data_IF_649676459835
#
_entry.id   IF_649676459835
#
_cell.length_a   1.000
_cell.length_b   1.000
_cell.length_c   1.000
_cell.angle_alpha   90.00
_cell.angle_beta   90.00
_cell.angle_gamma   90.00
#
_symmetry.space_group_name_H-M   'P 1'
#
loop_
_entity.id
_entity.type
_entity.pdbx_description
1 polymer ?
#
# COMPACT_ATOMS: atom_id res chain seq x y z
N UNK A 1 120.58 95.11 52.95
CA UNK A 1 120.34 94.92 54.63
C UNK A 1 119.40 94.16 54.20
N UNK A 2 119.97 93.06 55.41
CA UNK A 2 118.73 91.61 55.26
C UNK A 2 118.74 91.75 56.70
N UNK A 3 117.13 92.47 57.58
CA UNK A 3 117.06 92.11 58.46
C UNK A 3 116.63 90.86 59.17
N UNK A 4 117.55 90.25 60.11
CA UNK A 4 117.61 89.35 60.49
C UNK A 4 115.97 88.81 61.40
N UNK A 5 114.65 88.20 60.68
CA UNK A 5 113.92 87.65 61.29
C UNK A 5 113.98 87.15 63.01
N UNK A 6 113.72 87.48 63.82
CA UNK A 6 113.62 86.99 65.17
C UNK A 6 113.09 85.00 65.00
N UNK A 7 113.85 84.22 65.96
CA UNK A 7 114.05 82.70 65.77
C UNK A 7 112.33 82.32 66.32
N UNK A 8 111.50 83.71 66.72
CA UNK A 8 110.20 83.43 67.72
C UNK A 8 109.48 83.14 66.50
N UNK A 9 109.62 84.53 65.64
CA UNK A 9 108.75 84.98 64.49
C UNK A 9 108.81 83.59 63.68
N UNK A 10 109.71 82.58 63.50
CA UNK A 10 109.90 81.35 62.58
C UNK A 10 109.08 80.08 62.78
N UNK A 11 108.89 79.84 64.44
CA UNK A 11 108.58 79.29 65.14
C UNK A 11 106.76 78.99 64.97
N UNK A 12 106.87 80.28 65.15
CA UNK A 12 105.15 80.58 64.85
C UNK A 12 104.41 80.92 63.43
N UNK A 13 105.31 81.15 62.08
CA UNK A 13 104.88 80.54 60.99
C UNK A 13 104.78 79.29 60.97
N UNK A 14 105.85 78.51 61.20
CA UNK A 14 105.62 76.80 61.13
C UNK A 14 104.76 76.32 61.98
N UNK A 15 103.98 76.43 63.30
CA UNK A 15 103.01 76.23 63.70
C UNK A 15 101.76 76.59 63.25
N UNK A 16 101.82 77.75 62.71
CA UNK A 16 100.42 78.36 61.45
C UNK A 16 100.63 77.13 60.04
N UNK A 17 101.70 77.05 59.88
CA UNK A 17 101.53 76.59 58.51
C UNK A 17 101.61 74.79 58.76
N UNK A 18 102.23 74.26 59.85
CA UNK A 18 101.94 72.84 60.31
C UNK A 18 100.56 72.98 60.33
N UNK A 19 99.38 74.12 61.32
CA UNK A 19 97.88 73.77 61.28
C UNK A 19 96.99 74.16 60.39
N UNK A 20 97.57 74.99 59.13
CA UNK A 20 96.97 74.89 57.53
C UNK A 20 97.31 73.81 57.04
N UNK A 21 98.32 73.05 56.92
CA UNK A 21 98.63 71.88 56.31
C UNK A 21 97.77 71.03 57.58
N UNK A 22 97.42 70.46 58.67
CA UNK A 22 96.65 69.80 59.04
C UNK A 22 94.87 69.83 58.86
N UNK A 23 94.93 71.13 58.86
CA UNK A 23 93.45 71.63 58.55
C UNK A 23 93.03 71.38 56.75
N UNK A 24 94.20 71.55 55.84
CA UNK A 24 94.29 71.25 54.44
C UNK A 24 94.20 69.39 54.35
N UNK A 25 94.75 68.77 55.48
CA UNK A 25 94.33 67.58 55.01
C UNK A 25 93.14 66.51 55.69
N UNK A 26 92.49 67.29 56.93
CA UNK A 26 91.48 67.29 57.07
C UNK A 26 90.29 67.57 56.16
N UNK A 27 90.71 68.69 55.18
CA UNK A 27 89.62 69.42 54.08
C UNK A 27 89.62 67.90 53.25
N UNK A 28 90.91 67.59 52.88
CA UNK A 28 91.12 66.74 51.58
C UNK A 28 90.57 65.14 51.90
N UNK A 29 90.70 64.50 53.65
CA UNK A 29 89.85 63.56 53.95
C UNK A 29 88.20 63.77 53.83
N UNK A 30 87.88 64.73 54.24
CA UNK A 30 86.51 65.19 54.45
C UNK A 30 86.23 65.33 52.88
N UNK A 31 87.26 65.45 51.87
CA UNK A 31 86.29 65.83 50.15
C UNK A 31 86.69 64.38 50.09
N UNK A 32 87.89 63.49 50.36
CA UNK A 32 87.80 61.80 49.32
C UNK A 32 86.68 60.99 49.91
N UNK A 33 86.30 61.64 51.40
CA UNK A 33 84.94 60.59 52.13
C UNK A 33 83.67 60.98 51.34
N UNK A 34 83.31 62.87 51.14
CA UNK A 34 82.65 63.16 50.32
C UNK A 34 82.17 62.97 49.21
N UNK A 35 83.57 62.70 47.84
CA UNK A 35 83.94 61.35 46.72
C UNK A 35 83.50 60.09 46.97
N UNK A 36 84.00 59.97 47.88
CA UNK A 36 83.41 58.22 48.07
C UNK A 36 82.16 58.23 48.36
N UNK A 37 81.31 59.01 48.96
CA UNK A 37 79.83 59.02 49.20
C UNK A 37 78.97 59.36 48.42
N UNK A 38 79.25 60.54 47.76
CA UNK A 38 78.82 60.67 46.58
C UNK A 38 79.09 59.26 45.27
N UNK A 39 80.09 58.64 45.31
CA UNK A 39 80.68 57.95 44.15
C UNK A 39 79.94 56.52 44.80
N UNK A 40 79.69 56.22 45.65
CA UNK A 40 79.01 55.16 46.46
C UNK A 40 77.02 55.70 45.98
N UNK A 41 76.59 56.71 46.46
CA UNK A 41 75.42 57.10 46.18
C UNK A 41 75.09 57.62 44.88
N UNK A 42 75.59 57.60 43.98
CA UNK A 42 75.50 57.45 42.41
C UNK A 42 75.80 55.92 41.91
N UNK A 43 76.27 55.17 42.87
CA UNK A 43 76.12 53.72 42.20
C UNK A 43 75.03 53.15 42.94
N UNK A 44 74.93 52.93 43.92
CA UNK A 44 73.31 53.06 44.42
C UNK A 44 71.95 52.96 43.65
N UNK A 45 72.02 54.78 43.26
CA UNK A 45 71.14 55.56 41.95
C UNK A 45 70.96 54.24 40.64
N UNK A 46 72.23 53.89 40.25
CA UNK A 46 72.47 53.43 38.93
C UNK A 46 72.03 51.95 38.97
N UNK A 47 72.53 51.15 40.22
CA UNK A 47 71.71 50.11 40.57
C UNK A 47 70.17 49.84 40.89
N UNK A 48 69.66 50.81 41.01
CA UNK A 48 67.90 51.29 41.28
C UNK A 48 67.32 51.45 40.23
N UNK A 49 68.12 52.68 39.27
CA UNK A 49 67.58 52.80 38.02
C UNK A 49 67.72 51.46 37.14
N UNK A 50 68.78 50.52 37.09
CA UNK A 50 69.08 49.49 36.49
C UNK A 50 68.23 48.73 36.85
N UNK A 51 67.31 48.38 38.05
CA UNK A 51 66.93 47.54 38.74
C UNK A 51 65.36 48.01 38.41
N UNK A 52 65.09 48.89 38.59
CA UNK A 52 63.53 49.45 37.80
C UNK A 52 63.24 49.48 35.96
N UNK A 53 64.45 49.84 35.47
CA UNK A 53 65.03 49.10 34.09
C UNK A 53 64.02 48.11 33.79
N UNK A 54 64.76 47.38 34.26
CA UNK A 54 64.99 45.58 34.34
C UNK A 54 63.00 45.24 34.60
N UNK A 55 62.77 46.10 35.63
CA UNK A 55 61.26 45.88 36.17
C UNK A 55 60.09 46.16 35.11
N UNK A 56 60.82 47.33 34.28
CA UNK A 56 59.73 47.64 33.20
C UNK A 56 60.24 46.95 32.12
N UNK A 57 61.33 46.38 31.79
CA UNK A 57 60.74 45.70 30.83
C UNK A 57 60.24 44.33 30.84
N UNK A 58 60.79 43.68 32.53
CA UNK A 58 59.66 42.46 32.27
C UNK A 58 58.25 42.80 32.94
N UNK A 59 57.83 43.86 33.27
CA UNK A 59 56.49 44.03 33.25
C UNK A 59 55.47 44.70 31.41
N UNK A 60 56.88 44.75 30.84
CA UNK A 60 56.09 45.37 29.22
C UNK A 60 56.13 43.91 29.20
N UNK A 61 57.04 43.01 28.94
CA UNK A 61 57.28 41.89 28.08
C UNK A 61 56.68 40.49 28.72
N UNK A 62 55.69 41.05 30.36
CA UNK A 62 54.87 39.98 30.52
C UNK A 62 53.34 40.50 29.87
N UNK A 63 53.53 41.57 29.72
CA UNK A 63 52.18 42.59 29.40
C UNK A 63 51.99 42.84 27.65
N UNK A 64 52.96 42.34 26.83
CA UNK A 64 53.17 41.96 25.66
C UNK A 64 52.46 40.70 25.12
N UNK A 65 53.33 39.31 26.27
CA UNK A 65 52.96 37.75 26.23
C UNK A 65 51.19 38.12 26.82
N UNK A 66 51.18 38.52 27.50
CA UNK A 66 49.49 38.49 27.79
C UNK A 66 48.21 39.16 26.86
N UNK A 67 48.98 40.21 26.10
CA UNK A 67 48.28 40.47 25.29
C UNK A 67 47.98 39.59 24.13
N UNK A 68 49.44 38.78 23.18
CA UNK A 68 49.35 38.11 22.54
C UNK A 68 48.78 36.77 22.89
N UNK A 69 48.55 36.21 24.34
CA UNK A 69 47.78 35.24 24.74
C UNK A 69 46.28 35.52 24.35
N UNK A 70 45.88 36.46 24.64
CA UNK A 70 44.73 36.98 24.59
C UNK A 70 44.03 36.98 23.03
N UNK A 71 44.61 37.96 22.07
CA UNK A 71 44.83 37.50 20.71
C UNK A 71 44.65 36.42 20.09
N UNK A 72 45.25 35.32 20.57
CA UNK A 72 45.46 33.82 20.40
C UNK A 72 43.73 33.07 20.77
N UNK A 73 43.52 33.64 21.98
CA UNK A 73 42.27 33.00 22.25
C UNK A 73 41.50 33.72 21.88
N UNK A 74 41.56 35.03 21.76
CA UNK A 74 40.38 35.60 20.49
C UNK A 74 40.03 35.06 19.23
N UNK A 75 41.01 34.97 18.54
CA UNK A 75 41.19 33.90 17.17
C UNK A 75 40.89 32.66 17.38
N UNK A 76 40.78 31.84 18.47
CA UNK A 76 40.53 30.59 18.68
C UNK A 76 38.85 30.44 19.17
N UNK A 77 38.27 31.25 19.91
CA UNK A 77 37.18 31.52 20.10
C UNK A 77 36.45 31.86 18.71
N UNK A 78 36.52 32.35 17.53
CA UNK A 78 36.35 33.14 16.25
C UNK A 78 36.07 32.12 15.63
N UNK A 79 37.17 31.10 15.71
CA UNK A 79 37.28 30.08 14.59
C UNK A 79 36.03 28.67 15.51
N UNK A 80 36.22 28.93 16.60
CA UNK A 80 35.03 27.51 17.24
C UNK A 80 34.05 27.96 17.15
N UNK A 81 33.78 29.47 16.85
CA UNK A 81 32.31 29.49 17.00
C UNK A 81 31.98 29.42 15.47
N UNK A 82 32.82 29.68 14.30
CA UNK A 82 32.46 29.42 12.64
C UNK A 82 32.20 28.25 12.79
N UNK A 83 33.32 27.08 13.41
CA UNK A 83 32.83 26.18 13.42
C UNK A 83 31.24 25.21 13.87
N UNK A 84 30.96 26.07 15.38
CA UNK A 84 30.06 26.00 15.76
C UNK A 84 28.09 26.37 14.53
N UNK A 85 28.87 26.96 14.24
CA UNK A 85 27.79 28.16 12.89
C UNK A 85 27.71 27.04 11.60
N UNK A 86 28.91 26.54 11.56
CA UNK A 86 28.48 25.80 10.25
C UNK A 86 28.37 24.57 10.50
N UNK A 87 28.46 23.59 11.77
CA UNK A 87 28.00 22.37 11.96
C UNK A 87 26.33 22.65 12.59
N UNK A 88 26.07 23.65 12.61
CA UNK A 88 24.55 23.67 12.96
C UNK A 88 23.88 24.13 11.69
N UNK A 89 24.26 24.53 10.78
CA UNK A 89 24.36 24.76 9.47
C UNK A 89 23.63 23.82 8.90
N UNK A 90 24.62 22.59 8.81
CA UNK A 90 24.72 21.16 8.46
C UNK A 90 23.72 20.14 9.15
N UNK A 91 23.56 20.84 10.48
CA UNK A 91 22.16 19.65 10.85
C UNK A 91 21.33 20.07 10.31
N UNK A 92 21.32 21.61 10.47
CA UNK A 92 19.97 22.50 10.00
C UNK A 92 19.35 21.47 8.64
N UNK A 93 20.36 21.51 7.60
CA UNK A 93 20.29 21.22 5.97
C UNK A 93 19.51 19.80 6.22
N UNK A 94 20.45 18.65 7.07
CA UNK A 94 20.23 17.14 6.97
C UNK A 94 18.78 16.83 7.76
N UNK A 95 18.65 17.80 9.06
CA UNK A 95 16.99 17.57 8.62
C UNK A 95 16.27 18.05 8.32
N UNK A 96 15.75 19.19 7.45
CA UNK A 96 15.07 19.01 6.56
C UNK A 96 15.65 19.01 4.88
N UNK A 97 16.60 17.78 4.87
CA UNK A 97 16.24 17.33 3.86
C UNK A 97 15.69 15.86 4.09
N UNK A 98 15.95 15.27 5.63
CA UNK A 98 15.05 14.41 6.04
C UNK A 98 13.61 14.21 6.50
N UNK A 99 13.38 15.66 6.64
CA UNK A 99 11.87 16.12 6.27
C UNK A 99 11.28 15.81 4.94
N UNK A 100 12.04 16.52 3.96
CA UNK A 100 11.80 16.48 3.11
C UNK A 100 11.04 15.20 2.28
N UNK A 101 11.87 14.51 2.49
CA UNK A 101 12.58 12.50 2.50
C UNK A 101 11.07 11.86 2.79
N UNK A 102 10.79 12.09 4.34
CA UNK A 102 9.59 11.80 5.06
C UNK A 102 8.43 12.38 4.44
N UNK A 103 8.16 13.16 3.88
CA UNK A 103 7.01 14.08 3.22
C UNK A 103 7.09 13.66 1.75
N UNK A 104 7.97 13.14 1.17
CA UNK A 104 7.78 12.28 -0.14
C UNK A 104 7.80 10.81 0.33
N UNK A 105 7.87 10.26 1.22
CA UNK A 105 7.72 9.07 1.06
C UNK A 105 6.08 8.87 1.81
N UNK A 106 5.67 9.64 2.59
CA UNK A 106 4.30 9.37 3.02
C UNK A 106 3.83 9.97 2.29
N UNK A 107 3.48 10.98 1.02
CA UNK A 107 3.17 11.54 -0.28
C UNK A 107 2.69 9.80 -1.48
N UNK A 108 4.10 9.32 -1.63
CA UNK A 108 3.80 8.29 -2.26
C UNK A 108 3.06 6.70 -1.73
N UNK A 109 3.32 6.37 0.00
CA UNK A 109 2.72 5.62 0.59
C UNK A 109 1.03 5.62 0.29
N UNK A 110 0.58 7.15 0.95
CA UNK A 110 -0.91 7.60 0.68
C UNK A 110 -1.23 7.27 -1.17
N UNK A 111 -0.70 7.44 -2.18
CA UNK A 111 -0.95 7.78 -3.18
C UNK A 111 -1.32 6.08 -3.74
N UNK A 112 0.06 5.51 -3.10
CA UNK A 112 -0.21 3.50 -3.05
C UNK A 112 -1.65 2.86 -2.46
N UNK A 113 -1.56 3.66 -1.46
CA UNK A 113 -2.96 2.96 -0.51
C UNK A 113 -4.25 3.46 -1.30
N UNK A 114 -4.66 4.79 -2.02
CA UNK A 114 -5.25 4.97 -2.70
C UNK A 114 -5.39 4.01 -3.86
N UNK A 115 -4.57 4.12 -4.86
CA UNK A 115 -4.89 3.39 -6.04
C UNK A 115 -4.85 1.68 -5.50
N UNK A 116 -4.40 0.95 -4.81
CA UNK A 116 -5.12 -0.45 -4.22
C UNK A 116 -6.18 -0.07 -3.60
N UNK A 117 -7.00 0.55 -3.27
CA UNK A 117 -8.32 1.12 -2.69
C UNK A 117 -8.78 0.36 -3.72
N UNK A 118 -8.93 1.38 -4.94
CA UNK A 118 -9.49 2.08 -6.19
C UNK A 118 -9.29 0.34 -6.82
N UNK A 119 -8.52 -0.22 -6.91
CA UNK A 119 -7.51 -1.47 -7.70
C UNK A 119 -8.79 -2.91 -6.79
N UNK A 120 -8.87 -2.72 -5.45
CA UNK A 120 -9.59 -3.67 -4.96
C UNK A 120 -10.92 -3.57 -5.21
N UNK A 121 -11.72 -2.19 -5.13
CA UNK A 121 -13.27 -2.10 -5.32
C UNK A 121 -13.76 -1.95 -6.47
N UNK A 122 -12.97 -2.22 -7.65
CA UNK A 122 -12.71 -2.34 -9.27
C UNK A 122 -12.74 -3.95 -9.13
N UNK A 123 -11.99 -4.98 -8.92
CA UNK A 123 -11.94 -5.91 -8.63
C UNK A 123 -13.35 -6.85 -8.20
N UNK A 124 -13.62 -5.64 -7.26
CA UNK A 124 -14.96 -6.63 -6.63
C UNK A 124 -16.66 -6.21 -7.13
N UNK A 125 -16.27 -5.07 -8.09
CA UNK A 125 -17.16 -4.74 -9.22
C UNK A 125 -17.20 -5.89 -10.57
N UNK A 126 -15.68 -5.99 -10.69
CA UNK A 126 -15.69 -7.05 -11.94
C UNK A 126 -16.11 -8.54 -11.71
N UNK A 127 -15.82 -8.56 -10.56
CA UNK A 127 -16.46 -9.92 -9.95
C UNK A 127 -17.95 -10.07 -9.30
N UNK A 128 -18.56 -8.95 -9.18
CA UNK A 128 -20.06 -8.73 -9.19
C UNK A 128 -20.58 -8.75 -10.76
N UNK A 129 -20.26 -8.04 -11.79
CA UNK A 129 -20.24 -8.25 -13.25
C UNK A 129 -20.58 -9.55 -13.80
N UNK A 130 -18.94 -10.62 -13.26
CA UNK A 130 -18.74 -12.09 -14.11
C UNK A 130 -19.89 -12.84 -13.23
N UNK A 131 -20.07 -12.69 -12.43
CA UNK A 131 -20.76 -13.46 -11.52
C UNK A 131 -22.84 -13.24 -12.16
N UNK A 132 -22.69 -12.23 -12.71
CA UNK A 132 -24.11 -11.33 -13.05
C UNK A 132 -24.22 -11.95 -14.11
N UNK A 133 -22.87 -12.11 -15.18
CA UNK A 133 -23.07 -12.66 -16.24
C UNK A 133 -23.36 -14.35 -16.69
N UNK A 134 -22.56 -14.79 -15.74
CA UNK A 134 -22.94 -16.17 -15.84
C UNK A 134 -24.42 -16.50 -15.26
N UNK A 135 -25.23 -16.23 -14.76
CA UNK A 135 -26.51 -16.13 -14.40
C UNK A 135 -27.37 -15.94 -15.41
N UNK A 136 -27.00 -14.93 -16.02
CA UNK A 136 -27.56 -14.19 -17.25
C UNK A 136 -27.71 -15.54 -18.28
N UNK A 137 -26.33 -16.23 -18.66
CA UNK A 137 -25.64 -16.70 -19.54
C UNK A 137 -26.65 -18.07 -19.38
N UNK A 138 -26.73 -18.64 -18.10
CA UNK A 138 -27.73 -19.97 -17.34
C UNK A 138 -28.74 -20.06 -17.56
N UNK A 139 -29.47 -18.60 -17.69
CA UNK A 139 -30.88 -18.34 -18.44
C UNK A 139 -30.89 -18.50 -19.58
N UNK A 140 -29.80 -18.12 -20.26
CA UNK A 140 -29.99 -17.69 -21.16
C UNK A 140 -30.02 -19.47 -22.60
N UNK A 141 -29.25 -20.22 -21.56
CA UNK A 141 -28.98 -21.67 -22.06
C UNK A 141 -30.10 -22.46 -21.36
N UNK A 142 -30.79 -22.37 -20.79
CA UNK A 142 -32.08 -22.61 -20.38
C UNK A 142 -32.99 -22.08 -21.30
N UNK A 143 -32.86 -21.02 -21.73
CA UNK A 143 -34.25 -20.56 -23.35
C UNK A 143 -33.73 -21.26 -24.16
N UNK A 144 -32.43 -21.64 -25.04
CA UNK A 144 -32.21 -21.97 -26.16
C UNK A 144 -32.98 -23.53 -26.45
N UNK A 145 -33.21 -23.87 -25.48
CA UNK A 145 -34.13 -24.98 -25.67
C UNK A 145 -34.93 -25.38 -26.98
N UNK A 146 -35.67 -23.91 -26.82
CA UNK A 146 -36.60 -24.04 -28.04
C UNK A 146 -35.74 -23.13 -29.18
N UNK A 147 -34.33 -22.60 -29.62
CA UNK A 147 -34.12 -22.22 -30.53
C UNK A 147 -33.30 -23.51 -31.02
N UNK A 148 -32.98 -24.27 -30.29
CA UNK A 148 -32.27 -25.83 -31.14
C UNK A 148 -33.21 -26.94 -31.41
N UNK A 149 -33.48 -26.09 -33.21
CA UNK A 149 -34.69 -27.31 -33.58
C UNK A 149 -33.43 -28.82 -33.72
N UNK A 150 -34.13 -29.80 -33.65
CA UNK A 150 -33.70 -31.12 -33.42
C UNK A 150 -33.49 -31.30 -34.73
N UNK A 151 -31.94 -31.60 -35.28
CA UNK A 151 -32.08 -32.21 -36.14
C UNK A 151 -31.69 -33.95 -36.88
N UNK A 152 -32.11 -34.53 -37.91
CA UNK A 152 -32.21 -36.10 -37.71
C UNK A 152 -33.82 -36.35 -37.59
N UNK A 153 -34.51 -35.40 -37.21
CA UNK A 153 -35.85 -36.03 -36.99
C UNK A 153 -36.80 -37.26 -38.14
N UNK A 154 -36.32 -36.45 -39.22
CA UNK A 154 -36.77 -37.47 -40.77
C UNK A 154 -36.39 -38.80 -40.54
N UNK A 155 -34.40 -39.36 -40.29
CA UNK A 155 -34.25 -40.39 -39.93
C UNK A 155 -34.60 -41.43 -38.70
N UNK A 156 -34.83 -40.30 -37.63
CA UNK A 156 -36.01 -41.16 -36.75
C UNK A 156 -37.16 -41.56 -36.69
N UNK A 157 -37.92 -40.76 -37.66
CA UNK A 157 -39.40 -41.04 -38.24
C UNK A 157 -39.49 -42.36 -38.96
N UNK A 158 -38.22 -42.73 -39.82
CA UNK A 158 -38.16 -43.99 -41.02
C UNK A 158 -37.86 -44.84 -39.90
N UNK A 159 -37.20 -45.02 -38.96
CA UNK A 159 -37.08 -46.18 -37.85
C UNK A 159 -38.00 -46.65 -37.59
N UNK A 160 -38.92 -45.23 -36.66
CA UNK A 160 -40.47 -45.28 -36.14
C UNK A 160 -41.34 -46.34 -36.88
N UNK A 161 -41.50 -45.73 -38.60
CA UNK A 161 -42.15 -46.16 -39.27
C UNK A 161 -41.48 -48.30 -39.92
N UNK A 162 -40.61 -47.96 -39.80
CA UNK A 162 -39.49 -49.56 -40.32
C UNK A 162 -39.86 -50.78 -38.85
N UNK A 163 -40.05 -50.11 -37.40
CA UNK A 163 -40.30 -50.79 -36.53
C UNK A 163 -41.71 -50.97 -36.14
N UNK A 164 -42.40 -50.04 -36.45
CA UNK A 164 -44.10 -50.81 -36.45
C UNK A 164 -44.45 -51.68 -37.40
N UNK A 165 -43.72 -51.56 -38.87
CA UNK A 165 -44.40 -52.32 -39.68
C UNK A 165 -43.71 -53.61 -39.40
N UNK A 166 -42.31 -53.65 -38.85
CA UNK A 166 -42.06 -55.05 -38.85
C UNK A 166 -42.07 -55.54 -37.50
N UNK A 167 -41.91 -55.33 -36.50
CA UNK A 167 -41.82 -55.55 -35.43
C UNK A 167 -43.26 -55.67 -34.29
N UNK A 168 -43.93 -54.06 -34.83
CA UNK A 168 -45.30 -54.25 -34.50
C UNK A 168 -45.18 -53.21 -32.73
N UNK A 169 -45.92 -52.48 -32.61
CA UNK A 169 -46.11 -51.40 -31.32
C UNK A 169 -45.30 -51.31 -30.26
N UNK A 170 -44.56 -52.46 -29.95
CA UNK A 170 -43.52 -52.58 -29.10
C UNK A 170 -42.38 -51.68 -29.30
N UNK A 171 -42.12 -52.15 -30.79
CA UNK A 171 -40.93 -51.23 -31.37
C UNK A 171 -40.76 -50.23 -31.50
N UNK A 172 -42.04 -49.83 -31.75
CA UNK A 172 -42.56 -48.40 -32.35
C UNK A 172 -42.19 -47.62 -31.39
N UNK A 173 -42.59 -47.93 -29.53
CA UNK A 173 -42.78 -47.56 -28.71
C UNK A 173 -40.83 -47.45 -28.64
N UNK A 174 -40.29 -48.35 -28.52
CA UNK A 174 -38.98 -48.18 -28.11
C UNK A 174 -38.06 -47.66 -29.07
N UNK A 175 -38.74 -47.29 -30.07
CA UNK A 175 -37.97 -46.28 -31.42
C UNK A 175 -37.99 -44.81 -30.70
N UNK A 176 -39.56 -44.72 -30.63
CA UNK A 176 -39.64 -43.66 -29.96
C UNK A 176 -39.06 -42.47 -28.81
N UNK A 177 -39.16 -43.94 -27.43
CA UNK A 177 -37.81 -43.83 -26.30
C UNK A 177 -36.72 -43.24 -26.62
N UNK A 178 -35.90 -44.47 -27.70
CA UNK A 178 -34.70 -43.83 -28.51
C UNK A 178 -34.62 -42.48 -28.99
N UNK A 179 -35.66 -42.22 -29.79
CA UNK A 179 -35.92 -40.46 -30.49
C UNK A 179 -35.56 -40.08 -29.26
N UNK A 180 -36.59 -40.20 -28.29
CA UNK A 180 -36.46 -38.74 -27.02
C UNK A 180 -35.15 -38.70 -26.39
N UNK A 181 -34.05 -39.88 -26.40
CA UNK A 181 -33.52 -40.38 -25.48
C UNK A 181 -32.12 -39.39 -26.36
N UNK A 182 -32.06 -39.14 -27.48
CA UNK A 182 -31.44 -38.60 -28.39
C UNK A 182 -31.57 -37.13 -28.62
N UNK A 183 -32.17 -36.32 -27.92
CA UNK A 183 -32.61 -34.82 -27.79
C UNK A 183 -31.51 -34.50 -26.60
N UNK A 184 -30.33 -33.85 -27.38
CA UNK A 184 -29.88 -32.78 -26.19
C UNK A 184 -30.48 -31.77 -25.30
N UNK A 185 -30.40 -31.69 -24.33
CA UNK A 185 -30.92 -30.61 -23.25
C UNK A 185 -29.78 -29.80 -22.50
N UNK A 186 -29.66 -28.83 -22.38
CA UNK A 186 -28.96 -28.14 -21.36
C UNK A 186 -28.49 -28.96 -20.06
N UNK A 187 -27.50 -29.17 -19.36
CA UNK A 187 -27.33 -29.99 -18.08
C UNK A 187 -28.30 -29.27 -17.01
N UNK A 188 -28.54 -30.64 -15.90
CA UNK A 188 -29.60 -30.68 -14.72
C UNK A 188 -31.21 -30.13 -15.60
N UNK A 189 -31.74 -30.43 -16.79
CA UNK A 189 -33.28 -30.53 -17.15
C UNK A 189 -33.25 -32.02 -17.25
N UNK A 190 -32.38 -32.71 -17.64
CA UNK A 190 -32.81 -34.25 -17.95
C UNK A 190 -32.43 -34.70 -17.04
N UNK A 191 -33.67 -35.25 -15.82
CA UNK A 191 -33.21 -35.24 -14.19
C UNK A 191 -34.15 -36.94 -14.15
N UNK A 192 -35.04 -37.25 -15.20
CA UNK A 192 -35.70 -38.60 -14.91
C UNK A 192 -35.95 -39.40 -16.02
N UNK A 193 -36.83 -40.21 -16.18
CA UNK A 193 -37.10 -41.22 -17.21
C UNK A 193 -38.25 -40.50 -18.12
N UNK A 194 -38.27 -41.12 -19.65
CA UNK A 194 -38.90 -40.33 -20.51
C UNK A 194 -39.18 -41.64 -20.69
N UNK A 195 -40.96 -41.72 -20.68
CA UNK A 195 -40.99 -42.96 -21.37
C UNK A 195 -42.59 -42.93 -22.43
N UNK A 196 -42.78 -43.37 -23.29
CA UNK A 196 -43.91 -43.62 -24.12
C UNK A 196 -44.95 -44.60 -23.67
N UNK A 197 -46.11 -45.06 -24.25
CA UNK A 197 -46.94 -46.11 -24.17
C UNK A 197 -48.00 -45.91 -25.03
N UNK A 198 -47.93 -46.87 -25.72
CA UNK A 198 -49.32 -46.12 -27.43
C UNK A 198 -50.62 -46.93 -27.25
N UNK A 199 -51.78 -47.11 -26.63
CA UNK A 199 -52.98 -47.46 -26.47
C UNK A 199 -53.56 -47.37 -27.78
N UNK A 200 -53.82 -49.28 -28.46
CA UNK A 200 -53.82 -49.43 -29.83
C UNK A 200 -55.56 -49.28 -30.01
N UNK A 201 -55.99 -49.18 -28.99
CA UNK A 201 -57.92 -49.25 -28.96
C UNK A 201 -58.36 -47.85 -29.51
N UNK A 202 -57.70 -47.02 -28.38
CA UNK A 202 -57.60 -45.30 -28.69
C UNK A 202 -57.06 -44.74 -30.17
N UNK A 203 -55.93 -45.35 -30.41
CA UNK A 203 -54.91 -45.30 -31.01
C UNK A 203 -53.84 -43.85 -30.72
N UNK A 204 -53.83 -43.74 -29.04
CA UNK A 204 -53.36 -42.69 -28.57
C UNK A 204 -51.57 -42.72 -28.11
N UNK A 205 -50.85 -42.13 -28.23
CA UNK A 205 -49.65 -42.47 -27.59
C UNK A 205 -49.04 -41.69 -26.38
N UNK A 206 -49.34 -42.14 -25.20
CA UNK A 206 -49.17 -41.25 -23.82
C UNK A 206 -47.67 -41.50 -23.49
N UNK A 207 -47.38 -39.99 -23.58
CA UNK A 207 -46.12 -39.89 -22.93
C UNK A 207 -46.17 -39.51 -21.48
N UNK A 208 -45.10 -39.91 -20.77
CA UNK A 208 -44.82 -39.75 -19.08
C UNK A 208 -43.20 -39.40 -19.20
N UNK A 209 -43.26 -37.96 -18.88
CA UNK A 209 -42.24 -36.76 -18.76
C UNK A 209 -42.04 -37.00 -17.38
N UNK A 210 -40.84 -37.08 -16.63
CA UNK A 210 -40.68 -36.50 -15.30
C UNK A 210 -39.53 -34.93 -15.78
N UNK A 211 -40.64 -33.86 -15.07
CA UNK A 211 -40.02 -32.87 -15.25
C UNK A 211 -39.01 -32.78 -14.51
N UNK A 212 -37.68 -31.64 -14.62
CA UNK A 212 -37.02 -31.28 -13.93
C UNK A 212 -37.59 -29.92 -12.86
N UNK A 213 -37.17 -30.34 -11.21
CA UNK A 213 -37.77 -29.18 -10.12
C UNK A 213 -37.27 -27.60 -10.45
N UNK A 214 -38.17 -26.83 -9.87
CA UNK A 214 -37.76 -25.95 -9.88
C UNK A 214 -36.52 -24.79 -9.41
N UNK A 215 -35.83 -25.89 -8.68
CA UNK A 215 -34.40 -25.46 -8.37
C UNK A 215 -33.38 -25.40 -9.64
N UNK A 216 -34.09 -25.71 -10.61
CA UNK A 216 -33.10 -25.50 -11.58
C UNK A 216 -33.07 -24.34 -12.66
N UNK A 217 -34.02 -23.26 -12.26
CA UNK A 217 -34.24 -21.80 -12.54
C UNK A 217 -33.39 -21.23 -11.32
N UNK A 218 -31.90 -20.07 -11.97
CA UNK A 218 -31.18 -19.72 -10.59
C UNK A 218 -31.96 -18.72 -9.83
N UNK A 219 -31.67 -19.17 -8.24
CA UNK A 219 -32.59 -18.08 -7.56
C UNK A 219 -31.84 -16.69 -7.40
N UNK A 220 -31.04 -16.54 -7.42
CA UNK A 220 -30.07 -15.11 -7.81
C UNK A 220 -30.43 -14.73 -8.99
N UNK A 221 -30.93 -13.50 -9.08
CA UNK A 221 -31.39 -12.72 -10.22
C UNK A 221 -29.84 -11.81 -10.93
N UNK A 222 -29.38 -11.37 -10.12
CA UNK A 222 -27.75 -10.53 -10.29
C UNK A 222 -27.11 -10.15 -8.64
N UNK A 223 -25.46 -10.33 -8.98
CA UNK A 223 -25.14 -9.42 -7.94
C UNK A 223 -24.59 -8.02 -8.23
N UNK A 224 -24.68 -7.36 -6.73
CA UNK A 224 -24.64 -6.29 -6.74
C UNK A 224 -23.57 -5.95 -5.98
N UNK A 225 -22.43 -5.31 -5.97
CA UNK A 225 -21.81 -4.44 -5.41
C UNK A 225 -21.92 -3.44 -4.48
N UNK A 226 -21.87 -3.72 -3.40
CA UNK A 226 -22.30 -3.07 -2.16
C UNK A 226 -21.13 -1.85 -1.35
N UNK A 227 -20.68 -0.79 -1.43
CA UNK A 227 -19.18 0.07 -0.69
C UNK A 227 -19.72 0.09 0.56
N UNK A 228 -20.37 -1.04 1.25
CA UNK A 228 -20.41 -0.64 2.61
C UNK A 228 -18.85 -1.51 3.44
N UNK A 229 -18.54 -0.68 4.65
CA UNK A 229 -17.69 -1.24 5.19
C UNK A 229 -17.65 -2.13 6.20
N UNK A 230 -17.63 -3.53 5.60
CA UNK A 230 -16.45 -3.95 4.40
C UNK A 230 -17.31 -4.11 3.13
N UNK A 231 -16.61 -3.82 1.91
CA UNK A 231 -17.20 -4.09 0.38
C UNK A 231 -17.26 -5.75 0.01
N UNK A 232 -18.47 -5.38 -0.56
CA UNK A 232 -18.84 -6.99 -0.48
C UNK A 232 -20.03 -7.23 -2.18
N UNK A 233 -19.83 -8.20 -2.52
CA UNK A 233 -20.88 -8.83 -3.43
C UNK A 233 -21.53 -9.30 -3.22
N UNK A 234 -22.62 -8.70 -2.77
CA UNK A 234 -24.39 -9.40 -2.27
C UNK A 234 -25.06 -9.87 -3.29
N UNK A 235 -25.32 -11.43 -3.22
CA UNK A 235 -26.67 -11.58 -4.28
C UNK A 235 -28.01 -11.15 -3.85
N UNK A 236 -29.00 -10.73 -5.09
CA UNK A 236 -29.52 -9.98 -5.30
C UNK A 236 -30.81 -11.24 -5.41
N UNK A 237 -31.77 -11.76 -5.08
CA UNK A 237 -32.78 -12.85 -4.56
C UNK A 237 -33.31 -12.70 -5.90
N UNK A 238 -33.63 -13.02 -6.73
CA UNK A 238 -34.80 -13.20 -7.64
C UNK A 238 -36.14 -13.29 -7.26
N UNK A 239 -37.59 -12.31 -7.99
CA UNK A 239 -38.80 -12.60 -6.94
C UNK A 239 -39.51 -13.98 -7.34
N UNK A 240 -39.99 -14.55 -6.38
CA UNK A 240 -40.82 -15.80 -6.50
C UNK A 240 -41.94 -16.25 -7.81
N UNK A 241 -42.48 -14.33 -8.14
CA UNK A 241 -43.01 -14.63 -9.67
C UNK A 241 -42.46 -14.97 -10.67
N UNK A 242 -40.86 -14.09 -10.79
CA UNK A 242 -40.51 -14.48 -12.06
C UNK A 242 -39.65 -15.72 -12.22
N UNK A 243 -39.39 -16.32 -10.73
CA UNK A 243 -39.13 -17.78 -10.65
C UNK A 243 -40.07 -18.80 -11.54
N UNK A 244 -41.10 -18.30 -10.92
CA UNK A 244 -42.36 -19.32 -11.19
C UNK A 244 -42.47 -19.05 -13.03
N UNK A 245 -42.41 -17.73 -13.14
CA UNK A 245 -42.53 -17.98 -14.48
C UNK A 245 -41.91 -18.09 -15.69
N UNK A 246 -40.35 -17.94 -15.30
CA UNK A 246 -38.96 -18.65 -16.01
C UNK A 246 -39.67 -20.12 -15.90
N UNK A 247 -39.68 -21.20 -14.93
CA UNK A 247 -40.37 -22.44 -14.77
C UNK A 247 -41.58 -22.66 -15.57
N UNK A 248 -42.46 -22.07 -15.43
CA UNK A 248 -43.45 -22.33 -16.01
C UNK A 248 -43.43 -22.21 -17.48
N UNK A 249 -42.56 -21.00 -18.23
CA UNK A 249 -41.90 -20.83 -19.67
C UNK A 249 -40.87 -22.30 -19.84
N UNK A 250 -39.64 -22.66 -19.05
CA UNK A 250 -39.43 -23.62 -18.88
C UNK A 250 -39.74 -25.17 -19.11
N UNK A 251 -40.83 -25.36 -18.24
CA UNK A 251 -41.98 -26.46 -18.78
C UNK A 251 -42.51 -26.52 -20.26
N UNK A 252 -43.04 -25.36 -20.38
CA UNK A 252 -44.13 -25.51 -21.52
C UNK A 252 -43.06 -25.30 -22.75
N UNK A 253 -42.00 -25.13 -22.41
CA UNK A 253 -40.98 -25.55 -23.75
C UNK A 253 -40.57 -26.74 -23.53
N UNK A 254 -40.63 -27.61 -22.68
CA UNK A 254 -40.33 -28.62 -22.66
C UNK A 254 -41.04 -29.74 -23.36
N UNK A 255 -42.30 -29.40 -23.28
CA UNK A 255 -43.61 -30.12 -23.17
C UNK A 255 -43.51 -29.80 -24.73
N UNK A 256 -43.75 -28.49 -25.43
CA UNK A 256 -43.62 -28.24 -26.58
C UNK A 256 -42.80 -29.24 -27.52
N UNK A 257 -41.36 -29.08 -27.12
CA UNK A 257 -40.41 -29.63 -27.95
C UNK A 257 -40.34 -31.21 -27.72
N UNK A 258 -41.07 -32.05 -26.82
CA UNK A 258 -41.36 -33.27 -26.76
C UNK A 258 -43.00 -33.78 -27.64
N UNK A 259 -43.67 -32.84 -27.67
CA UNK A 259 -44.88 -32.92 -28.68
C UNK A 259 -43.88 -32.73 -30.07
N UNK A 260 -43.22 -31.52 -30.33
CA UNK A 260 -42.97 -31.48 -31.69
C UNK A 260 -41.97 -33.22 -32.24
N UNK A 261 -40.87 -33.44 -31.46
CA UNK A 261 -40.32 -34.60 -31.48
C UNK A 261 -41.15 -35.94 -31.97
N UNK A 262 -42.16 -36.01 -31.54
CA UNK A 262 -43.20 -36.92 -31.64
C UNK A 262 -43.93 -36.80 -32.64
N UNK A 263 -44.69 -35.80 -33.18
CA UNK A 263 -45.47 -35.30 -33.96
C UNK A 263 -44.49 -35.81 -35.43
N UNK A 264 -42.82 -35.16 -35.37
CA UNK A 264 -42.28 -34.83 -36.37
C UNK A 264 -41.78 -37.15 -36.83
N UNK A 265 -41.50 -37.85 -35.75
CA UNK A 265 -41.17 -38.84 -35.68
C UNK A 265 -42.41 -40.04 -35.43
N UNK A 266 -43.60 -39.63 -35.28
CA UNK A 266 -44.80 -40.49 -34.96
C UNK A 266 -45.20 -40.85 -36.79
N UNK A 267 -45.70 -42.54 -37.12
CA UNK A 267 -46.59 -42.93 -38.10
C UNK A 267 -47.64 -42.10 -38.00
N UNK A 268 -47.79 -41.30 -39.27
CA UNK A 268 -49.13 -40.46 -39.79
C UNK A 268 -49.90 -39.61 -38.27
N UNK A 269 -50.66 -38.33 -38.83
CA UNK A 269 -51.42 -37.62 -37.66
C UNK A 269 -52.65 -38.21 -37.61
N UNK A 270 -53.24 -38.86 -36.53
CA UNK A 270 -54.32 -39.12 -36.14
C UNK A 270 -55.25 -37.37 -35.67
N UNK A 271 -56.19 -37.72 -36.52
CA UNK A 271 -57.12 -35.86 -36.09
C UNK A 271 -56.82 -35.73 -34.81
N UNK A 272 -56.18 -34.48 -34.21
CA UNK A 272 -55.28 -33.90 -33.22
C UNK A 272 -55.79 -33.56 -31.85
N UNK A 273 -56.09 -34.06 -31.14
CA UNK A 273 -56.68 -33.33 -29.96
C UNK A 273 -55.83 -33.87 -29.03
N UNK A 274 -54.58 -32.71 -28.28
CA UNK A 274 -54.29 -32.72 -27.60
C UNK A 274 -54.47 -32.61 -25.88
N UNK A 275 -55.11 -33.60 -25.01
CA UNK A 275 -55.03 -32.94 -23.65
C UNK A 275 -53.77 -33.09 -22.94
N UNK A 276 -53.63 -31.72 -21.89
CA UNK A 276 -52.48 -31.99 -20.96
C UNK A 276 -53.32 -32.31 -19.68
N UNK A 277 -52.71 -33.79 -19.59
CA UNK A 277 -53.50 -33.76 -17.50
C UNK A 277 -52.92 -33.51 -16.76
N UNK A 278 -52.92 -32.53 -15.89
CA UNK A 278 -52.19 -32.65 -14.49
C UNK A 278 -52.00 -33.57 -13.61
N UNK A 279 -51.70 -34.59 -13.59
CA UNK A 279 -51.37 -35.85 -12.58
C UNK A 279 -51.39 -35.40 -11.09
N UNK A 280 -52.37 -36.00 -10.49
CA UNK A 280 -52.62 -34.99 -8.97
C UNK A 280 -51.41 -36.07 -7.88
N UNK A 281 -50.84 -36.61 -8.17
CA UNK A 281 -49.90 -37.61 -7.18
C UNK A 281 -48.49 -36.87 -6.92
N UNK A 282 -48.39 -35.77 -5.90
CA UNK A 282 -47.14 -35.48 -5.67
C UNK A 282 -46.60 -36.72 -4.62
N UNK A 283 -45.32 -36.99 -5.75
CA UNK A 283 -44.47 -38.17 -4.85
C UNK A 283 -43.47 -37.26 -3.88
N UNK A 284 -42.92 -38.30 -2.81
CA UNK A 284 -42.17 -37.32 -1.41
C UNK A 284 -40.81 -36.62 -2.20
N UNK A 285 -40.39 -36.90 -3.31
CA UNK A 285 -39.33 -36.49 -3.89
C UNK A 285 -39.51 -34.97 -4.28
N UNK A 286 -40.86 -34.56 -4.37
CA UNK A 286 -41.49 -33.31 -5.21
C UNK A 286 -40.98 -32.76 -6.17
N UNK A 287 -41.06 -33.73 -7.10
CA UNK A 287 -41.10 -33.72 -8.60
C UNK A 287 -43.01 -34.35 -8.48
N UNK A 288 -43.30 -33.20 -9.85
CA UNK A 288 -44.21 -33.21 -10.51
C UNK A 288 -44.37 -34.23 -11.82
N UNK A 289 -45.24 -35.23 -11.91
CA UNK A 289 -45.38 -35.83 -13.24
C UNK A 289 -46.39 -34.98 -14.13
N UNK A 290 -46.06 -35.46 -15.12
CA UNK A 290 -46.98 -35.19 -16.25
C UNK A 290 -47.41 -35.77 -17.52
N UNK A 291 -48.45 -36.15 -17.69
CA UNK A 291 -49.14 -37.06 -18.41
C UNK A 291 -49.87 -36.28 -19.88
N UNK A 292 -48.92 -36.56 -20.76
CA UNK A 292 -49.15 -35.62 -22.08
C UNK A 292 -49.99 -37.03 -23.27
N UNK A 293 -51.34 -36.71 -23.23
CA UNK A 293 -51.79 -37.61 -24.22
C UNK A 293 -52.71 -37.29 -25.34
N UNK A 294 -52.54 -37.98 -26.39
CA UNK A 294 -52.39 -37.46 -27.94
C UNK A 294 -53.38 -38.39 -28.25
N UNK A 295 -54.33 -37.42 -28.43
CA UNK A 295 -55.70 -38.69 -28.37
C UNK A 295 -56.47 -38.19 -29.30
N UNK A 296 -57.70 -38.56 -29.56
CA UNK A 296 -58.80 -39.03 -30.41
C UNK A 296 -60.03 -37.32 -30.04
#
# INVERSE_FOLDING_TARGET
>A
MARKKSLTAQLVQAYRDGQKAKAAELKRQEQEQARLERAAEQERRRRDLEKAKQERERTQEWERAQREARRLQEEQARQAEQVVRDLEKRQAAREREAEQQKRLQARRAAEAARLAKQQASEQLRQQAADRTAEVAAQVERLQTVLASRSSGLHASRLRVEEALSRDGVDSMVESVDGALANIAYPEGLRTGVWRSAFAPETRELMLEIDLPGQSVVPIVAQYRYKASAPPEVVPQPRKQAEVKDLYRTLVARLALRARNTILLNGPVPPSSGVTMRPFGMVRPSGRRRWTMTCGR
#
